data_IF_362424577594
#
_entry.id   IF_362424577594
#
_cell.length_a   1.000
_cell.length_b   1.000
_cell.length_c   1.000
_cell.angle_alpha   90.00
_cell.angle_beta   90.00
_cell.angle_gamma   90.00
#
_symmetry.space_group_name_H-M   'P 1'
#
loop_
_entity.id
_entity.type
_entity.pdbx_description
1 polymer ?
#
# COMPACT_ATOMS: atom_id res chain seq x y z
N UNK A 1 5.39 -15.61 -13.61
CA UNK A 1 5.12 -15.80 -12.16
C UNK A 1 4.97 -14.12 -11.19
N UNK A 2 3.60 -13.98 -11.13
CA UNK A 2 3.02 -12.55 -10.13
C UNK A 2 3.20 -13.01 -8.86
N UNK A 3 4.55 -12.57 -8.26
CA UNK A 3 4.83 -12.23 -7.01
C UNK A 3 3.91 -11.68 -6.21
N UNK A 4 2.34 -11.75 -5.76
CA UNK A 4 1.66 -11.63 -4.97
C UNK A 4 2.61 -12.19 -3.74
N UNK A 5 2.88 -11.46 -2.55
CA UNK A 5 2.89 -12.00 -1.06
C UNK A 5 1.91 -12.45 -0.81
N UNK A 6 1.69 -13.59 -0.77
CA UNK A 6 0.19 -14.31 -0.55
C UNK A 6 0.81 -14.30 1.19
N UNK A 7 0.61 -13.22 1.45
CA UNK A 7 -0.36 -13.02 3.37
C UNK A 7 -1.47 -13.91 3.50
N UNK A 8 -1.59 -14.49 3.99
CA UNK A 8 -3.00 -15.77 3.57
C UNK A 8 -4.10 -15.14 4.30
N UNK A 9 -4.37 -13.43 3.59
CA UNK A 9 -5.79 -12.80 3.42
C UNK A 9 -6.09 -12.28 2.32
N UNK A 10 -7.28 -12.64 1.90
CA UNK A 10 -7.17 -11.37 0.77
C UNK A 10 -7.08 -10.03 1.34
N UNK A 11 -6.34 -8.91 0.45
CA UNK A 11 -5.71 -7.64 0.36
C UNK A 11 -5.76 -7.07 -0.63
N UNK A 12 -5.36 -5.57 -0.82
CA UNK A 12 -5.49 -5.13 -1.54
C UNK A 12 -4.13 -4.12 -1.64
N UNK A 13 -3.71 -4.35 -2.54
CA UNK A 13 -2.16 -3.42 -2.86
C UNK A 13 -2.29 -2.15 -3.31
N UNK A 14 -1.46 -1.15 -2.75
CA UNK A 14 -1.44 -0.08 -3.17
C UNK A 14 0.03 1.06 -2.93
N UNK A 15 0.54 1.46 -3.97
CA UNK A 15 1.90 1.91 -3.96
C UNK A 15 2.07 3.36 -3.78
N UNK A 16 2.35 3.84 -2.79
CA UNK A 16 2.43 5.76 -2.81
C UNK A 16 3.95 6.00 -3.23
N UNK A 17 4.20 6.81 -3.86
CA UNK A 17 4.54 7.27 -4.47
C UNK A 17 4.65 8.76 -4.58
N UNK A 18 5.71 10.08 -4.79
CA UNK A 18 5.45 11.21 -4.97
C UNK A 18 4.94 11.80 -5.64
N UNK A 19 4.27 11.27 -6.83
CA UNK A 19 3.80 12.24 -7.76
C UNK A 19 2.77 11.77 -7.65
N UNK A 20 1.67 10.67 -6.93
CA UNK A 20 0.24 11.22 -6.90
C UNK A 20 -0.25 12.01 -6.20
N UNK A 21 -1.54 11.67 -6.67
CA UNK A 21 -2.57 12.86 -5.66
C UNK A 21 -3.25 11.88 -4.28
N UNK A 22 -2.67 12.91 -2.77
CA UNK A 22 -3.31 11.72 -1.80
C UNK A 22 -5.26 11.86 -1.49
N UNK A 23 -5.44 13.09 -2.25
CA UNK A 23 -7.26 12.62 -1.92
C UNK A 23 -7.86 11.16 -2.47
N UNK A 24 -6.83 11.46 -3.81
CA UNK A 24 -7.21 9.80 -4.92
C UNK A 24 -6.83 8.63 -4.33
N UNK A 25 -5.86 8.51 -3.26
CA UNK A 25 -5.79 7.56 -2.50
C UNK A 25 -6.49 7.21 -1.25
N UNK A 26 -6.97 8.04 -0.65
CA UNK A 26 -7.96 8.44 0.37
C UNK A 26 -9.09 7.79 0.15
N UNK A 27 -9.68 8.22 -1.04
CA UNK A 27 -10.75 8.38 -1.25
C UNK A 27 -11.27 6.74 -1.92
N UNK A 28 -10.05 5.89 -2.40
CA UNK A 28 -10.16 4.96 -2.89
C UNK A 28 -9.79 3.25 -1.67
N UNK A 29 -9.46 4.25 -0.87
CA UNK A 29 -8.72 3.20 0.57
C UNK A 29 -10.49 3.20 1.47
N UNK A 30 -11.03 4.54 1.19
CA UNK A 30 -12.35 4.45 2.31
C UNK A 30 -13.11 3.39 1.39
N UNK A 31 -13.38 3.64 -0.19
CA UNK A 31 -14.20 3.12 -0.33
C UNK A 31 -14.01 1.02 -0.38
N UNK A 32 -12.66 1.14 -0.50
CA UNK A 32 -12.58 -0.54 -0.18
C UNK A 32 -12.95 -0.79 1.21
N UNK A 33 -12.65 0.16 1.96
CA UNK A 33 -13.09 -0.82 3.64
C UNK A 33 -15.10 -0.33 3.87
N UNK A 34 -15.38 0.70 2.99
CA UNK A 34 -17.13 0.59 3.01
C UNK A 34 -17.69 -0.84 1.82
N UNK A 35 -17.32 -1.09 0.68
CA UNK A 35 -17.34 -2.34 0.10
C UNK A 35 -17.18 -3.25 0.58
N UNK A 36 -15.93 -3.76 1.01
CA UNK A 36 -15.54 -5.24 1.67
C UNK A 36 -15.17 -5.25 3.02
N UNK A 37 -15.82 -5.24 3.68
CA UNK A 37 -15.18 -5.06 5.44
C UNK A 37 -13.98 -6.15 5.95
N UNK A 38 -13.75 -7.46 5.14
CA UNK A 38 -12.60 -8.42 5.38
C UNK A 38 -11.98 -8.16 4.59
N UNK A 39 -11.64 -7.08 3.39
CA UNK A 39 -10.40 -7.31 2.88
C UNK A 39 -9.52 -5.85 3.24
N UNK A 40 -8.18 -6.86 3.72
CA UNK A 40 -7.09 -5.30 3.95
C UNK A 40 -6.91 -4.80 2.75
N UNK A 41 -6.32 -3.48 3.20
CA UNK A 41 -5.31 -2.64 2.00
C UNK A 41 -3.72 -2.48 2.83
N UNK A 42 -2.94 -2.57 1.37
CA UNK A 42 -2.00 -2.64 1.99
C UNK A 42 -0.87 -1.82 1.30
N UNK A 43 -0.45 -0.52 1.84
CA UNK A 43 0.05 0.30 1.15
C UNK A 43 1.49 0.24 1.60
N UNK A 44 2.08 0.58 0.12
CA UNK A 44 3.64 0.30 0.33
C UNK A 44 4.63 1.63 -0.51
N UNK A 45 6.08 1.61 -0.43
CA UNK A 45 6.52 2.20 -0.66
C UNK A 45 7.73 1.55 -1.64
N UNK A 46 7.51 -0.02 -2.01
CA UNK A 46 8.08 -0.43 -2.96
C UNK A 46 8.25 -0.06 -4.37
N UNK A 47 9.44 -0.10 -5.52
CA UNK A 47 8.93 0.14 -6.55
C UNK A 47 8.52 -0.38 -7.68
N UNK A 48 8.11 0.05 -8.72
CA UNK A 48 7.52 -0.75 -9.72
C UNK A 48 8.39 -1.40 -10.13
N UNK A 49 7.40 -2.79 -10.23
CA UNK A 49 8.04 -4.24 -10.59
C UNK A 49 8.01 -3.97 -12.55
N UNK A 50 9.18 -3.96 -13.17
CA UNK A 50 8.78 -3.94 -14.34
C UNK A 50 8.27 -4.93 -14.69
N UNK A 51 6.74 -4.68 -15.20
CA UNK A 51 6.08 -5.82 -15.82
C UNK A 51 7.04 -5.83 -17.38
N UNK A 52 7.76 -6.95 -17.09
CA UNK A 52 8.03 -7.50 -18.64
C UNK A 52 6.95 -8.02 -19.54
N UNK A 53 6.88 -7.34 -20.67
CA UNK A 53 6.06 -7.26 -22.12
C UNK A 53 5.37 -8.54 -22.17
N UNK A 54 4.80 -9.43 -21.77
CA UNK A 54 4.30 -10.61 -21.64
C UNK A 54 3.24 -10.10 -22.48
N UNK A 55 3.05 -10.31 -23.72
CA UNK A 55 2.18 -9.89 -25.00
C UNK A 55 1.55 -11.45 -24.31
N UNK A 56 0.42 -11.51 -23.60
CA UNK A 56 -0.51 -12.99 -24.03
C UNK A 56 -1.55 -12.81 -24.78
N UNK A 57 -1.62 -13.27 -25.74
CA UNK A 57 -2.81 -12.92 -26.91
C UNK A 57 -3.83 -13.46 -26.12
N UNK A 58 -4.87 -13.05 -25.43
CA UNK A 58 -6.23 -13.03 -25.08
C UNK A 58 -6.94 -13.08 -26.12
N UNK A 59 -6.99 -13.73 -27.55
CA UNK A 59 -7.81 -14.00 -28.62
C UNK A 59 -9.72 -13.55 -28.23
N UNK A 60 -10.33 -12.88 -28.28
CA UNK A 60 -11.73 -13.04 -28.71
C UNK A 60 -12.22 -12.24 -29.63
N UNK A 61 -12.65 -13.42 -30.53
CA UNK A 61 -13.38 -12.77 -32.07
C UNK A 61 -14.67 -12.26 -31.79
N UNK A 62 -15.11 -11.26 -32.17
CA UNK A 62 -16.42 -10.75 -32.82
C UNK A 62 -16.49 -9.57 -33.65
N UNK A 63 -16.06 -10.20 -35.03
CA UNK A 63 -16.94 -9.36 -36.28
C UNK A 63 -16.93 -7.78 -36.27
N UNK A 64 -16.41 -7.74 -37.52
CA UNK A 64 -16.65 -6.29 -38.63
C UNK A 64 -17.66 -5.14 -38.59
N UNK A 65 -16.99 -4.49 -38.50
CA UNK A 65 -17.60 -3.46 -39.98
C UNK A 65 -16.59 -2.54 -39.80
N UNK A 66 -15.96 -1.99 -40.85
CA UNK A 66 -15.84 -1.54 -42.34
C UNK A 66 -15.81 0.25 -42.20
N UNK A 67 -14.75 0.74 -43.14
CA UNK A 67 -15.13 2.21 -43.69
C UNK A 67 -13.36 2.27 -42.95
N UNK A 68 -12.86 2.34 -44.28
CA UNK A 68 -11.27 2.73 -44.78
C UNK A 68 -11.42 4.84 -44.12
N UNK A 69 -10.26 5.76 -44.29
CA UNK A 69 -9.32 5.65 -45.32
C UNK A 69 -8.12 6.91 -44.92
N UNK A 70 -6.62 6.55 -45.26
CA UNK A 70 -5.31 7.01 -44.55
C UNK A 70 -4.98 8.31 -44.37
N UNK A 71 -4.29 8.88 -44.04
CA UNK A 71 -3.21 10.33 -43.83
C UNK A 71 -1.83 9.94 -42.81
N UNK A 72 -1.03 9.05 -43.90
CA UNK A 72 0.12 9.08 -44.26
C UNK A 72 1.40 10.20 -43.25
N UNK A 73 2.69 10.05 -43.30
CA UNK A 73 3.85 10.74 -42.45
C UNK A 73 3.84 10.84 -40.65
N UNK A 74 5.64 10.80 -40.73
CA UNK A 74 6.39 9.40 -40.56
C UNK A 74 7.17 9.17 -39.24
N UNK A 75 7.83 7.86 -39.33
CA UNK A 75 8.66 7.12 -38.03
C UNK A 75 10.04 8.20 -37.80
N UNK A 76 10.06 7.86 -36.20
CA UNK A 76 10.92 7.75 -35.50
C UNK A 76 12.34 8.66 -36.07
N UNK A 77 12.95 8.14 -34.93
CA UNK A 77 13.22 8.11 -33.33
C UNK A 77 14.20 9.46 -32.20
N UNK A 78 14.37 9.90 -31.59
CA UNK A 78 14.84 10.23 -30.47
C UNK A 78 15.20 9.81 -29.38
N UNK A 79 15.85 8.66 -29.28
CA UNK A 79 16.02 8.59 -27.93
C UNK A 79 17.21 9.19 -27.55
N UNK A 80 16.70 10.05 -26.05
CA UNK A 80 17.83 10.74 -25.16
C UNK A 80 18.26 9.44 -24.86
N UNK A 81 18.95 8.84 -24.37
CA UNK A 81 20.45 8.39 -23.18
C UNK A 81 20.26 9.14 -22.30
N UNK A 82 19.67 9.10 -21.25
CA UNK A 82 20.69 8.14 -19.93
C UNK A 82 21.78 8.84 -20.12
N UNK A 83 22.43 10.22 -19.70
CA UNK A 83 23.05 10.37 -18.92
C UNK A 83 22.40 10.60 -17.63
N UNK A 84 22.58 9.39 -16.67
CA UNK A 84 22.30 9.26 -15.40
C UNK A 84 23.35 9.74 -14.47
N UNK A 85 22.94 11.11 -14.68
CA UNK A 85 23.89 12.13 -13.66
C UNK A 85 23.23 11.49 -12.19
N UNK A 86 24.25 10.73 -11.57
CA UNK A 86 23.74 9.85 -10.48
C UNK A 86 23.76 11.39 -9.18
N UNK A 87 22.66 11.91 -9.23
CA UNK A 87 22.14 12.55 -8.28
C UNK A 87 21.82 12.13 -6.93
N UNK A 88 23.00 11.93 -5.71
CA UNK A 88 23.13 10.94 -4.59
C UNK A 88 21.95 11.75 -3.71
N UNK A 89 20.95 11.17 -4.14
CA UNK A 89 19.64 11.73 -3.31
C UNK A 89 19.40 10.19 -3.12
N UNK A 90 18.38 10.11 -1.92
CA UNK A 90 17.35 8.97 -1.62
C UNK A 90 16.85 8.72 -2.75
N UNK A 91 16.90 7.24 -1.96
CA UNK A 91 15.74 6.42 -3.61
C UNK A 91 14.43 6.81 -3.48
N UNK A 92 13.87 6.37 -4.40
CA UNK A 92 12.18 6.61 -4.81
C UNK A 92 11.34 6.17 -3.61
N UNK A 93 12.23 4.59 -2.85
CA UNK A 93 10.96 4.30 -2.22
C UNK A 93 11.08 4.77 -0.74
N UNK A 94 12.76 5.52 -0.39
CA UNK A 94 13.03 5.85 1.00
C UNK A 94 12.22 7.16 1.16
N UNK A 95 12.13 8.13 -0.15
CA UNK A 95 11.25 9.63 -0.09
C UNK A 95 10.26 9.58 0.24
N UNK A 96 9.51 8.14 -0.51
CA UNK A 96 7.89 8.21 -0.15
C UNK A 96 7.39 7.84 1.10
N UNK A 97 8.39 7.61 2.16
CA UNK A 97 7.98 6.98 3.38
C UNK A 97 6.80 8.04 4.14
N UNK A 98 7.56 9.31 4.40
CA UNK A 98 6.69 10.10 5.06
C UNK A 98 5.48 10.48 4.24
N UNK A 99 5.59 10.53 3.11
CA UNK A 99 3.99 10.60 2.55
C UNK A 99 3.18 9.43 2.50
N UNK A 100 3.61 7.88 2.79
CA UNK A 100 2.98 7.23 2.89
C UNK A 100 2.14 7.13 4.46
N UNK A 101 3.16 7.87 5.24
CA UNK A 101 2.43 7.69 7.13
C UNK A 101 1.40 9.00 6.63
N UNK A 102 1.90 9.72 5.99
CA UNK A 102 0.71 10.96 6.20
C UNK A 102 -0.84 10.09 5.22
N UNK A 103 -0.52 9.54 4.21
CA UNK A 103 -1.84 9.15 3.25
C UNK A 103 -2.02 7.98 4.53
N UNK A 104 -1.79 6.93 5.25
CA UNK A 104 -2.19 6.47 5.95
C UNK A 104 -2.96 7.05 7.42
N UNK A 105 -2.36 7.85 7.72
CA UNK A 105 -2.91 9.06 8.86
C UNK A 105 -4.41 9.63 8.37
N UNK A 106 -4.36 10.36 7.56
CA UNK A 106 -5.72 10.75 7.14
C UNK A 106 -6.63 9.70 6.76
N UNK A 107 -6.22 8.75 6.00
CA UNK A 107 -7.31 7.47 5.92
C UNK A 107 -8.05 6.91 7.30
N UNK A 108 -6.74 7.01 8.11
CA UNK A 108 -7.56 6.72 9.88
C UNK A 108 -8.19 7.65 9.69
N UNK A 109 -7.81 8.97 10.02
CA UNK A 109 -8.72 9.68 10.71
C UNK A 109 -9.96 10.04 10.05
N UNK A 110 -10.03 9.89 8.32
CA UNK A 110 -11.34 10.16 7.54
C UNK A 110 -12.15 8.77 7.91
N UNK A 111 -11.92 7.56 8.22
CA UNK A 111 -12.24 6.12 8.26
C UNK A 111 -12.90 6.66 9.84
N UNK A 112 -12.85 6.90 11.02
CA UNK A 112 -13.43 7.34 12.82
C UNK A 112 -14.37 8.68 11.92
N UNK A 113 -14.20 9.42 11.16
CA UNK A 113 -14.92 10.63 11.07
C UNK A 113 -16.34 10.10 10.13
N UNK A 114 -16.46 9.31 9.29
CA UNK A 114 -17.27 8.74 8.50
C UNK A 114 -17.96 7.61 9.32
N UNK A 115 -17.52 6.66 10.10
CA UNK A 115 -18.01 5.88 10.94
C UNK A 115 -18.44 6.78 12.35
N UNK A 116 -18.44 7.85 13.00
CA UNK A 116 -18.98 8.81 13.48
C UNK A 116 -20.68 9.58 13.22
N UNK A 117 -20.41 9.54 11.30
CA UNK A 117 -21.44 10.45 11.02
C UNK A 117 -22.57 9.04 10.58
N UNK A 118 -22.02 7.75 10.30
CA UNK A 118 -22.84 7.20 10.12
C UNK A 118 -24.04 6.47 11.33
N UNK A 119 -23.29 7.03 12.94
CA UNK A 119 -23.85 6.35 13.77
C UNK A 119 -23.44 5.48 14.07
N UNK A 120 -22.23 4.79 13.65
CA UNK A 120 -22.09 3.14 13.71
C UNK A 120 -21.98 2.43 15.26
N UNK A 121 -22.23 1.97 16.18
CA UNK A 121 -22.03 1.67 17.42
C UNK A 121 -20.60 1.16 17.59
N UNK A 122 -20.38 0.48 16.56
CA UNK A 122 -18.42 0.34 17.08
C UNK A 122 -17.53 1.87 16.22
N UNK A 123 -17.10 2.09 17.45
CA UNK A 123 -16.49 3.82 16.83
C UNK A 123 -15.12 3.20 16.85
N UNK A 124 -14.63 1.72 16.66
CA UNK A 124 -13.19 1.09 16.00
C UNK A 124 -12.75 1.61 14.70
N UNK A 125 -11.30 1.97 15.46
CA UNK A 125 -10.76 2.37 14.01
C UNK A 125 -10.02 1.36 13.47
N UNK A 126 -9.42 1.53 12.88
CA UNK A 126 -8.35 0.80 11.76
C UNK A 126 -7.31 -0.18 12.90
N UNK A 127 -7.48 -1.52 12.25
CA UNK A 127 -6.09 -2.14 12.86
C UNK A 127 -4.61 -1.95 12.09
N UNK A 128 -3.21 -1.32 12.78
CA UNK A 128 -2.61 -1.33 11.59
C UNK A 128 -0.67 -2.43 11.63
N UNK A 129 -0.69 -2.89 10.78
CA UNK A 129 0.47 -3.48 10.68
C UNK A 129 1.59 -3.15 10.08
N UNK A 130 2.67 -2.99 10.60
CA UNK A 130 3.58 -2.07 10.08
C UNK A 130 5.15 -3.06 9.56
N UNK A 131 5.66 -2.97 8.13
CA UNK A 131 6.58 -3.56 8.14
C UNK A 131 7.79 -2.51 7.82
N UNK A 132 8.81 -2.80 7.81
CA UNK A 132 10.34 -2.12 7.23
C UNK A 132 11.19 -3.50 6.66
N UNK A 133 11.56 -3.22 5.62
CA UNK A 133 12.67 -3.95 4.95
C UNK A 133 13.42 -3.50 4.00
N UNK A 134 14.64 -3.73 3.71
CA UNK A 134 15.46 -3.43 2.18
C UNK A 134 15.49 -3.73 1.29
N UNK A 135 15.37 -3.14 0.04
CA UNK A 135 15.04 -3.63 -1.18
C UNK A 135 16.41 -4.94 -1.65
N UNK A 136 17.21 -4.64 -0.98
CA UNK A 136 19.04 -5.62 -1.14
C UNK A 136 18.28 -7.05 -1.02
N UNK A 137 17.71 -7.20 0.42
CA UNK A 137 17.36 -8.12 1.12
C UNK A 137 15.87 -8.83 0.44
N UNK A 138 15.16 -8.45 -0.44
CA UNK A 138 14.48 -9.04 -1.43
C UNK A 138 15.02 -9.46 -2.50
N UNK A 139 16.24 -9.23 -3.02
CA UNK A 139 17.32 -9.62 -4.04
C UNK A 139 17.68 -10.66 -3.61
N UNK A 140 18.38 -10.73 -2.67
CA UNK A 140 19.25 -11.78 -1.80
C UNK A 140 18.53 -13.23 -1.72
N UNK A 141 17.28 -12.94 -1.06
CA UNK A 141 16.45 -14.06 -0.91
C UNK A 141 15.69 -14.97 -2.47
N UNK A 142 15.99 -13.77 -3.87
CA UNK A 142 15.60 -14.42 -5.25
C UNK A 142 16.51 -14.81 -5.68
N UNK A 143 17.56 -14.65 -5.78
CA UNK A 143 19.03 -15.52 -6.19
C UNK A 143 19.36 -16.51 -6.12
N UNK A 144 19.47 -17.76 -6.06
CA UNK A 144 19.76 -18.68 -5.83
C UNK A 144 21.15 -18.46 -6.37
N UNK A 145 21.98 -17.56 -5.21
CA UNK A 145 23.12 -17.57 -6.10
C UNK A 145 24.51 -18.77 -5.97
N UNK A 146 24.54 -19.04 -6.69
CA UNK A 146 25.65 -20.05 -7.30
C UNK A 146 26.79 -20.05 -6.33
N UNK A 147 27.70 -20.87 -5.41
CA UNK A 147 28.35 -20.76 -4.51
C UNK A 147 29.48 -20.48 -4.50
N UNK A 148 30.12 -20.32 -6.28
CA UNK A 148 30.66 -19.19 -6.25
C UNK A 148 30.83 -18.07 -6.57
N UNK A 149 29.88 -17.46 -6.80
CA UNK A 149 29.40 -15.85 -6.61
C UNK A 149 29.90 -15.07 -5.68
N UNK A 150 28.91 -15.90 -4.53
CA UNK A 150 29.31 -15.79 -2.99
C UNK A 150 30.88 -15.68 -2.49
N UNK A 151 31.80 -16.46 -2.74
CA UNK A 151 32.75 -16.89 -2.17
C UNK A 151 33.59 -15.66 -3.24
N UNK A 152 33.55 -15.26 -4.79
CA UNK A 152 34.00 -13.73 -5.10
C UNK A 152 33.95 -12.57 -4.20
N UNK A 153 32.64 -12.57 -3.88
CA UNK A 153 32.04 -11.20 -3.43
C UNK A 153 32.44 -11.14 -2.26
N UNK A 154 32.92 -12.13 -1.11
CA UNK A 154 33.16 -12.18 -0.03
C UNK A 154 35.14 -11.83 0.04
N UNK A 155 35.89 -12.68 -0.87
CA UNK A 155 36.96 -12.30 -1.29
C UNK A 155 37.01 -11.10 -1.75
N UNK A 156 36.56 -10.62 -2.78
CA UNK A 156 36.23 -8.74 -3.07
C UNK A 156 36.53 -8.37 -1.84
N UNK A 157 35.25 -8.44 -0.82
CA UNK A 157 35.16 -7.71 0.27
C UNK A 157 36.29 -7.43 1.53
N UNK A 158 37.10 -9.02 1.17
CA UNK A 158 38.61 -9.10 2.25
C UNK A 158 40.00 -8.56 1.66
N UNK A 159 39.60 -8.03 0.64
CA UNK A 159 41.01 -7.79 -0.21
C UNK A 159 41.58 -6.53 -0.06
N UNK A 160 40.72 -5.39 1.11
CA UNK A 160 41.23 -4.30 1.63
C UNK A 160 41.39 -3.17 1.16
N UNK A 161 41.34 -3.31 -0.16
CA UNK A 161 41.62 -2.49 -1.90
C UNK A 161 40.53 -1.76 -1.78
N UNK A 162 39.64 -1.80 -1.10
CA UNK A 162 38.00 -1.08 -1.09
C UNK A 162 37.44 -1.04 -0.10
N UNK A 163 37.19 0.17 0.60
CA UNK A 163 36.15 -0.11 2.11
C UNK A 163 34.66 -0.82 1.49
N UNK A 164 33.81 -1.50 1.16
CA UNK A 164 33.03 -2.18 1.09
C UNK A 164 31.86 -1.43 1.61
N UNK A 165 31.23 -0.44 0.62
CA UNK A 165 30.06 0.47 1.25
C UNK A 165 28.71 -0.57 1.01
N UNK A 166 28.34 -0.96 2.12
CA UNK A 166 27.33 -1.59 2.15
C UNK A 166 25.82 -0.73 2.07
N UNK A 167 24.92 -0.50 1.06
CA UNK A 167 23.90 0.75 0.40
C UNK A 167 22.84 -0.23 0.93
N UNK A 168 21.99 0.30 1.75
CA UNK A 168 20.89 -0.72 2.11
C UNK A 168 19.24 0.64 1.50
N UNK A 169 18.29 0.45 0.84
CA UNK A 169 17.35 1.30 0.37
C UNK A 169 16.11 0.57 1.51
N UNK A 170 15.85 1.47 2.48
CA UNK A 170 14.59 0.83 3.13
C UNK A 170 13.20 1.11 2.43
N UNK A 171 12.69 0.47 2.74
CA UNK A 171 11.10 0.53 2.30
C UNK A 171 10.30 0.32 3.11
N UNK A 172 9.01 0.49 3.51
CA UNK A 172 8.11 0.10 4.29
C UNK A 172 6.72 -0.16 3.49
N UNK A 173 5.68 -1.06 4.65
CA UNK A 173 4.54 -1.42 3.91
C UNK A 173 3.52 -1.48 5.48
N UNK A 174 2.53 -0.87 5.29
CA UNK A 174 1.31 -0.34 6.17
C UNK A 174 0.58 -1.32 5.74
N UNK A 175 -0.14 -2.29 6.89
CA UNK A 175 -1.70 -2.62 6.48
C UNK A 175 -2.47 -2.34 6.81
N UNK A 176 -3.87 -2.17 6.67
CA UNK A 176 -5.00 -1.34 7.50
C UNK A 176 -6.08 -2.64 7.31
N UNK A 177 -6.71 -2.80 8.17
CA UNK A 177 -8.06 -3.91 8.12
C UNK A 177 -8.58 -3.54 9.32
N UNK A 178 -9.65 -3.54 9.18
CA UNK A 178 -11.14 -3.31 10.51
C UNK A 178 -11.35 -4.64 11.54
N UNK A 179 -10.63 -5.78 11.20
CA UNK A 179 -10.91 -6.76 11.82
C UNK A 179 -9.16 -7.18 12.04
N UNK A 180 -8.54 -8.27 13.58
CA UNK A 180 -7.30 -8.44 14.01
C UNK A 180 -7.31 -9.55 12.65
N UNK A 181 -6.01 -9.37 12.23
CA UNK A 181 -5.38 -10.06 11.07
C UNK A 181 -4.39 -11.21 12.09
N UNK A 182 -4.99 -12.22 11.91
CA UNK A 182 -3.79 -13.92 12.70
C UNK A 182 -2.43 -14.09 11.46
N UNK A 183 -1.05 -14.07 12.31
CA UNK A 183 -0.06 -14.51 11.57
C UNK A 183 0.64 -12.88 11.11
N UNK A 184 0.27 -12.06 11.18
CA UNK A 184 0.89 -10.48 11.04
C UNK A 184 1.71 -10.41 12.02
N UNK A 185 1.61 -10.89 13.40
CA UNK A 185 3.02 -10.80 14.48
C UNK A 185 3.83 -11.71 14.31
N UNK A 186 3.31 -12.76 13.56
CA UNK A 186 4.69 -14.17 13.05
C UNK A 186 5.41 -13.49 12.15
N UNK A 187 4.83 -12.67 10.99
CA UNK A 187 5.61 -12.49 10.07
C UNK A 187 6.66 -11.57 10.19
N UNK A 188 6.86 -10.85 11.36
CA UNK A 188 7.22 -9.88 12.29
C UNK A 188 6.88 -7.96 11.97
N UNK A 189 5.43 -8.38 11.45
CA UNK A 189 5.33 -6.81 11.41
C UNK A 189 5.11 -6.13 13.04
N UNK A 190 4.81 -4.91 13.29
CA UNK A 190 4.45 -4.29 14.82
C UNK A 190 3.14 -4.06 14.80
N UNK A 191 2.13 -4.76 15.06
CA UNK A 191 0.74 -4.30 15.52
C UNK A 191 0.74 -3.23 15.96
N UNK A 192 -0.26 -2.20 15.72
CA UNK A 192 -1.05 -1.38 16.31
C UNK A 192 -2.28 -1.57 16.21
N UNK A 193 -2.91 -0.87 17.69
CA UNK A 193 -4.27 -1.22 18.14
C UNK A 193 -5.20 -0.54 17.96
N UNK A 194 -6.41 -0.41 17.39
CA UNK A 194 -7.21 0.54 16.49
C UNK A 194 -7.73 2.03 18.03
N UNK A 195 -7.67 2.88 16.92
CA UNK A 195 -7.99 4.40 17.76
C UNK A 195 -9.49 4.31 18.02
N UNK A 196 -9.76 3.58 19.58
CA UNK A 196 -11.07 4.14 20.30
C UNK A 196 -11.61 5.22 20.69
N UNK A 197 -12.71 5.55 19.42
CA UNK A 197 -12.97 7.22 20.02
C UNK A 197 -14.05 6.73 20.98
N UNK A 198 -14.06 7.35 22.45
CA UNK A 198 -14.73 7.57 23.01
C UNK A 198 -15.44 8.47 23.09
N UNK A 199 -17.01 8.60 23.10
CA UNK A 199 -17.92 10.08 22.93
C UNK A 199 -17.72 10.62 24.59
N UNK A 200 -17.57 11.95 24.71
CA UNK A 200 -17.48 12.79 25.31
C UNK A 200 -18.56 12.12 26.06
N UNK A 201 -18.51 12.93 27.44
CA UNK A 201 -19.16 12.24 28.83
C UNK A 201 -20.70 13.75 28.33
N UNK A 202 -20.48 14.78 27.60
CA UNK A 202 -21.57 15.71 27.23
C UNK A 202 -22.59 14.86 26.15
N UNK A 203 -21.46 14.38 25.26
CA UNK A 203 -22.38 13.39 23.85
C UNK A 203 -23.14 12.38 24.18
N UNK A 204 -22.54 11.57 25.34
CA UNK A 204 -22.81 10.35 25.99
C UNK A 204 -24.82 10.46 26.97
N UNK A 205 -24.10 12.18 26.84
CA UNK A 205 -25.43 12.39 28.24
C UNK A 205 -26.71 13.03 27.48
N UNK A 206 -26.44 13.85 26.18
CA UNK A 206 -27.41 14.01 24.89
C UNK A 206 -27.89 12.72 24.47
N UNK A 207 -27.47 11.65 24.16
CA UNK A 207 -27.47 10.67 23.51
C UNK A 207 -28.40 9.97 24.58
N UNK A 208 -28.18 9.44 25.70
CA UNK A 208 -29.55 9.20 26.73
C UNK A 208 -30.44 9.69 27.04
N UNK A 209 -30.29 10.99 27.14
CA UNK A 209 -31.43 11.86 27.22
C UNK A 209 -32.46 11.89 25.77
N UNK A 210 -32.22 11.68 24.65
CA UNK A 210 -32.53 11.12 23.47
C UNK A 210 -33.16 10.07 23.21
N UNK A 211 -32.54 8.75 23.85
CA UNK A 211 -32.98 7.39 23.98
C UNK A 211 -34.11 7.73 24.98
N UNK A 212 -34.18 8.27 25.81
CA UNK A 212 -35.54 8.02 27.12
C UNK A 212 -36.42 9.03 26.84
N UNK A 213 -36.50 9.74 26.02
CA UNK A 213 -37.64 10.39 25.21
C UNK A 213 -38.25 9.68 24.00
N UNK A 214 -37.61 9.09 23.59
CA UNK A 214 -38.41 7.92 22.68
C UNK A 214 -38.19 6.84 23.05
N UNK A 215 -38.18 6.21 24.34
CA UNK A 215 -38.73 5.60 24.81
C UNK A 215 -40.05 5.89 25.39
N UNK A 216 -40.49 7.04 26.42
CA UNK A 216 -41.43 7.38 26.78
C UNK A 216 -42.27 8.17 25.62
N UNK A 217 -42.21 7.80 24.93
CA UNK A 217 -42.99 8.04 23.78
C UNK A 217 -44.01 7.65 23.10
N UNK A 218 -43.15 6.11 22.69
CA UNK A 218 -43.60 5.25 22.46
C UNK A 218 -44.51 4.05 23.55
N UNK A 219 -44.88 4.40 24.65
CA UNK A 219 -45.25 3.95 25.38
C UNK A 219 -46.93 4.37 25.49
N UNK A 220 -47.60 5.35 24.60
CA UNK A 220 -48.32 6.31 24.69
C UNK A 220 -49.44 6.04 23.70
N UNK A 221 -49.22 5.14 22.47
CA UNK A 221 -50.00 4.23 21.83
C UNK A 221 -50.13 3.36 22.15
#
# INVERSE_FOLDING_TARGET
MVIGSSSGFASHEMRITQGGKIRAWVEFALKIFEENEEKALVLHTLPAVAKGKSKENGRTEVTASDGNEPQDTPQSPKGTNADNKEKSGLSGSTTAIPRLITVVEIIKREYVAAMNAKQSPHLIGLFQYNEIGSLEDQVDNKREEGEGDRVKMITEALAGSKEVRVTRTPYMKVTLCRRELAGMKESGATAQAPLKRNLSRSAKGRLKKRLRKLSENGSRE
#
